data_IF_671942384507
#
_entry.id   IF_671942384507
#
_cell.length_a   1.000
_cell.length_b   1.000
_cell.length_c   1.000
_cell.angle_alpha   90.00
_cell.angle_beta   90.00
_cell.angle_gamma   90.00
#
_symmetry.space_group_name_H-M   'P 1'
#
loop_
_entity.id
_entity.type
_entity.pdbx_description
1 polymer ?
#
# COMPACT_ATOMS: atom_id res chain seq x y z
N UNK A 1 10.95 -13.58 -21.59
CA UNK A 1 11.78 -14.01 -20.86
C UNK A 1 11.26 -14.67 -19.66
N UNK A 2 11.61 -16.19 -19.88
CA UNK A 2 10.65 -17.17 -19.05
C UNK A 2 11.24 -17.42 -17.74
N UNK A 3 10.15 -17.66 -16.73
CA UNK A 3 10.54 -17.74 -15.53
C UNK A 3 10.35 -19.14 -15.41
N UNK A 4 11.43 -19.95 -15.08
CA UNK A 4 11.69 -21.28 -14.29
C UNK A 4 11.51 -21.16 -12.86
N UNK A 5 10.08 -21.64 -13.19
CA UNK A 5 9.58 -22.55 -11.77
C UNK A 5 10.04 -23.54 -10.53
N UNK A 6 11.10 -23.07 -9.78
CA UNK A 6 11.76 -23.81 -8.97
C UNK A 6 10.90 -24.39 -7.75
N UNK A 7 9.91 -25.12 -7.85
CA UNK A 7 9.56 -25.80 -6.68
C UNK A 7 10.50 -27.00 -6.01
N UNK A 8 11.08 -26.84 -5.37
CA UNK A 8 11.38 -27.60 -4.02
C UNK A 8 10.78 -28.29 -3.05
N UNK A 9 9.83 -28.87 -2.87
CA UNK A 9 10.06 -29.23 -1.73
C UNK A 9 10.71 -29.55 -0.39
N UNK A 10 10.86 -28.80 0.59
CA UNK A 10 11.42 -29.08 2.13
C UNK A 10 11.20 -30.50 2.33
N UNK A 11 12.37 -31.32 2.06
CA UNK A 11 12.29 -32.66 3.20
C UNK A 11 12.48 -32.95 4.26
N UNK A 12 11.44 -33.06 5.11
CA UNK A 12 11.23 -32.75 6.48
C UNK A 12 11.85 -34.18 6.89
N UNK A 13 12.98 -34.39 7.33
CA UNK A 13 13.47 -35.60 8.40
C UNK A 13 13.01 -35.79 9.57
N UNK A 14 11.44 -36.82 9.37
CA UNK A 14 10.55 -36.09 10.96
C UNK A 14 11.18 -37.59 11.31
N UNK A 15 12.27 -38.64 10.95
CA UNK A 15 12.96 -39.73 12.17
C UNK A 15 13.30 -39.45 13.20
N UNK A 16 13.16 -37.74 13.92
CA UNK A 16 14.04 -37.69 15.11
C UNK A 16 12.83 -37.45 15.93
N UNK A 17 11.65 -37.61 15.96
CA UNK A 17 10.49 -37.35 16.39
C UNK A 17 9.50 -38.25 16.87
N UNK A 18 10.03 -39.39 16.41
CA UNK A 18 9.01 -40.44 16.92
C UNK A 18 9.65 -41.05 17.60
N UNK A 19 10.91 -41.40 19.46
CA UNK A 19 10.87 -42.10 20.06
C UNK A 19 10.28 -41.81 21.32
N UNK A 20 9.19 -42.28 22.11
CA UNK A 20 8.17 -42.37 23.13
C UNK A 20 9.06 -43.48 23.91
N UNK A 21 9.58 -43.32 25.17
CA UNK A 21 10.15 -44.71 25.68
C UNK A 21 9.15 -45.74 26.74
N UNK A 22 9.14 -46.65 27.41
CA UNK A 22 10.32 -47.36 27.48
C UNK A 22 10.29 -48.81 27.50
N UNK A 23 11.34 -49.59 27.96
CA UNK A 23 11.60 -51.09 29.17
C UNK A 23 12.76 -51.75 28.88
N UNK A 24 13.04 -51.49 30.21
CA UNK A 24 14.19 -52.70 30.79
C UNK A 24 13.60 -53.77 30.72
N UNK A 25 14.03 -54.99 31.60
CA UNK A 25 15.42 -55.86 30.55
C UNK A 25 14.93 -57.53 30.74
N UNK A 26 16.00 -58.46 29.94
CA UNK A 26 15.81 -59.70 30.11
C UNK A 26 16.95 -60.08 31.04
N UNK A 27 16.36 -60.90 32.43
CA UNK A 27 17.14 -61.39 33.01
C UNK A 27 17.76 -62.72 32.31
N UNK A 28 18.66 -62.85 32.75
CA UNK A 28 19.17 -64.84 32.68
C UNK A 28 19.75 -65.00 34.49
N UNK A 29 19.38 -65.96 34.91
CA UNK A 29 19.95 -66.49 35.89
C UNK A 29 20.64 -67.75 35.67
N UNK A 30 21.39 -68.48 36.15
CA UNK A 30 22.51 -68.73 37.06
C UNK A 30 23.75 -69.28 36.99
N UNK A 31 24.95 -69.00 37.15
CA UNK A 31 26.12 -69.99 36.96
C UNK A 31 27.35 -69.57 37.94
N UNK A 32 27.53 -71.29 38.53
CA UNK A 32 28.51 -71.21 39.72
C UNK A 32 29.26 -70.63 40.43
N UNK A 33 29.87 -70.88 41.45
CA UNK A 33 30.63 -69.62 42.12
C UNK A 33 31.95 -69.89 42.13
N UNK A 34 32.82 -68.68 41.94
CA UNK A 34 34.14 -68.57 41.86
C UNK A 34 34.52 -68.86 43.22
N UNK A 35 35.83 -69.19 43.23
CA UNK A 35 36.68 -69.58 44.39
C UNK A 35 36.69 -67.91 45.24
N UNK A 36 37.60 -68.85 46.33
CA UNK A 36 37.87 -68.06 47.86
C UNK A 36 38.14 -66.82 47.97
N UNK A 37 38.40 -65.61 48.46
CA UNK A 37 38.05 -64.09 48.14
C UNK A 37 40.00 -63.66 47.95
N UNK A 38 40.57 -63.01 47.38
CA UNK A 38 41.69 -63.08 47.72
C UNK A 38 42.19 -62.15 48.57
N UNK A 39 42.92 -62.10 49.55
CA UNK A 39 43.01 -61.31 50.62
C UNK A 39 43.05 -60.36 50.02
N UNK A 40 42.82 -59.33 51.03
CA UNK A 40 42.55 -57.88 50.94
C UNK A 40 43.90 -57.65 51.97
N UNK A 41 44.58 -56.70 51.17
CA UNK A 41 45.91 -56.32 51.52
C UNK A 41 45.43 -55.01 51.92
N UNK A 42 45.79 -54.00 52.65
CA UNK A 42 45.34 -53.04 53.45
C UNK A 42 45.50 -51.77 51.71
N UNK A 43 44.56 -51.08 51.69
CA UNK A 43 44.36 -49.69 51.04
C UNK A 43 45.59 -49.07 51.27
N UNK A 44 46.75 -50.00 50.55
CA UNK A 44 47.87 -48.78 49.84
C UNK A 44 46.79 -47.53 49.54
N UNK A 45 46.59 -46.37 50.11
CA UNK A 45 46.88 -45.37 49.55
C UNK A 45 47.29 -44.34 48.44
N UNK A 46 46.35 -44.79 47.03
CA UNK A 46 47.17 -45.23 45.87
C UNK A 46 47.35 -43.95 45.59
N UNK A 47 48.11 -43.18 45.71
CA UNK A 47 48.35 -41.38 45.42
C UNK A 47 48.44 -41.40 44.14
N UNK A 48 47.76 -40.70 43.68
CA UNK A 48 47.35 -40.37 42.52
C UNK A 48 48.51 -39.53 41.72
N UNK A 49 49.34 -40.55 40.66
CA UNK A 49 50.46 -39.99 40.18
C UNK A 49 50.22 -38.23 40.05
N UNK A 50 51.15 -37.37 40.37
CA UNK A 50 50.81 -35.91 40.02
C UNK A 50 50.73 -35.92 38.38
N UNK A 51 51.37 -36.56 37.87
CA UNK A 51 50.84 -36.39 36.15
C UNK A 51 49.60 -36.50 35.75
N UNK A 52 48.46 -37.68 36.76
CA UNK A 52 47.66 -37.89 36.24
C UNK A 52 46.28 -36.31 36.69
N UNK A 53 46.45 -35.79 38.05
CA UNK A 53 45.95 -35.11 38.26
C UNK A 53 46.28 -33.62 37.37
N UNK A 54 47.44 -33.76 37.04
CA UNK A 54 48.03 -32.33 36.44
C UNK A 54 46.96 -32.18 34.88
N UNK A 55 46.87 -33.33 34.09
CA UNK A 55 45.76 -33.64 33.39
C UNK A 55 44.87 -33.62 33.60
N UNK A 56 44.21 -34.63 34.03
CA UNK A 56 42.76 -33.88 35.15
C UNK A 56 42.31 -32.42 34.96
N UNK A 57 42.92 -31.75 35.46
CA UNK A 57 42.95 -30.44 35.91
C UNK A 57 43.33 -29.73 34.53
N UNK A 58 43.83 -29.78 33.53
CA UNK A 58 44.24 -29.52 32.37
C UNK A 58 42.70 -29.53 31.65
N UNK A 59 42.39 -31.05 31.61
CA UNK A 59 40.89 -30.92 30.91
C UNK A 59 39.91 -30.37 31.65
N UNK A 60 39.75 -30.52 32.98
CA UNK A 60 39.09 -29.85 33.18
C UNK A 60 38.68 -27.95 32.95
N UNK A 61 40.07 -27.46 33.01
CA UNK A 61 39.76 -26.18 32.59
C UNK A 61 39.72 -26.32 31.24
N UNK A 62 39.77 -26.71 30.20
CA UNK A 62 39.54 -27.05 28.89
C UNK A 62 38.55 -27.38 28.72
N UNK A 63 37.65 -28.29 29.10
CA UNK A 63 36.26 -28.19 29.30
C UNK A 63 35.38 -27.42 29.78
N UNK A 64 36.10 -26.26 31.06
CA UNK A 64 35.16 -24.96 31.50
C UNK A 64 35.27 -24.14 30.45
N UNK A 65 36.75 -23.63 29.97
CA UNK A 65 36.52 -22.88 28.87
C UNK A 65 35.69 -23.11 27.54
N UNK A 66 35.89 -24.45 27.01
CA UNK A 66 34.91 -24.84 26.05
C UNK A 66 33.79 -24.43 26.11
N UNK A 67 32.91 -24.77 27.27
CA UNK A 67 31.50 -24.35 28.08
C UNK A 67 30.91 -23.12 28.03
N UNK A 68 32.35 -22.22 28.69
CA UNK A 68 32.10 -21.01 28.53
C UNK A 68 31.86 -20.19 27.34
N UNK A 69 32.83 -20.52 26.28
CA UNK A 69 32.67 -20.25 24.82
C UNK A 69 31.53 -20.40 24.13
N UNK A 70 31.05 -21.91 24.79
CA UNK A 70 29.60 -22.27 23.97
C UNK A 70 28.51 -21.52 24.37
N UNK A 71 28.47 -21.28 25.39
CA UNK A 71 27.25 -20.20 26.05
C UNK A 71 27.36 -19.03 25.59
N UNK A 72 28.78 -18.39 25.44
CA UNK A 72 28.76 -17.26 25.25
C UNK A 72 28.37 -16.99 23.72
N UNK A 73 28.62 -18.04 22.64
CA UNK A 73 28.11 -17.88 21.27
C UNK A 73 26.98 -18.09 21.19
N UNK A 74 26.36 -19.33 21.89
CA UNK A 74 24.97 -19.22 21.98
C UNK A 74 23.75 -18.11 22.23
N UNK A 75 24.57 -17.49 23.20
CA UNK A 75 24.00 -16.00 23.87
C UNK A 75 24.04 -15.08 22.85
N UNK A 76 24.93 -15.08 21.96
CA UNK A 76 24.83 -14.11 20.89
C UNK A 76 24.13 -14.72 20.12
N UNK A 77 24.02 -15.56 19.44
CA UNK A 77 23.15 -16.06 18.17
C UNK A 77 21.96 -15.92 18.69
N UNK A 78 21.19 -16.11 20.14
CA UNK A 78 20.06 -15.52 20.39
C UNK A 78 19.64 -14.56 20.15
N UNK A 79 20.92 -13.47 20.72
CA UNK A 79 20.72 -11.72 20.64
C UNK A 79 20.37 -11.70 19.19
N UNK A 80 21.45 -12.23 18.15
CA UNK A 80 21.69 -11.61 16.57
C UNK A 80 20.18 -11.96 16.34
N UNK A 81 19.55 -13.17 16.48
CA UNK A 81 18.76 -13.69 16.18
C UNK A 81 17.21 -13.25 16.57
N UNK A 82 17.16 -12.52 17.97
CA UNK A 82 15.77 -11.89 17.94
C UNK A 82 16.03 -10.69 17.39
N UNK A 83 17.44 -9.87 17.21
CA UNK A 83 17.66 -8.53 16.40
C UNK A 83 17.29 -8.80 15.18
N UNK A 84 17.45 -9.65 14.42
CA UNK A 84 17.09 -10.23 13.14
C UNK A 84 15.62 -10.06 13.17
N UNK A 85 14.70 -11.06 13.91
CA UNK A 85 13.48 -11.07 13.95
C UNK A 85 12.81 -9.99 14.06
N UNK A 86 13.07 -9.05 14.70
CA UNK A 86 12.40 -7.94 15.64
C UNK A 86 12.38 -6.39 14.54
N UNK A 87 13.76 -7.04 13.74
CA UNK A 87 13.80 -6.14 12.40
C UNK A 87 12.60 -6.52 11.47
N UNK A 88 12.91 -7.64 11.20
CA UNK A 88 11.66 -8.75 10.12
C UNK A 88 10.56 -8.02 10.67
N UNK A 89 9.69 -7.96 11.56
CA UNK A 89 8.76 -7.84 11.94
C UNK A 89 8.33 -6.25 11.95
N UNK A 90 9.71 -5.28 11.84
CA UNK A 90 9.16 -4.04 11.86
C UNK A 90 9.18 -3.62 10.36
N UNK A 91 9.94 -3.98 9.67
CA UNK A 91 9.79 -3.92 8.48
C UNK A 91 9.07 -4.58 7.44
N UNK A 92 7.97 -5.81 8.34
CA UNK A 92 6.85 -6.52 7.72
C UNK A 92 5.61 -5.20 7.90
N UNK A 93 5.78 -4.63 9.01
CA UNK A 93 4.47 -3.93 9.65
C UNK A 93 4.74 -2.25 8.65
N UNK A 94 5.86 -2.14 8.64
CA UNK A 94 6.35 -0.74 7.58
C UNK A 94 5.61 -1.17 6.11
N UNK A 95 6.26 -1.99 5.68
CA UNK A 95 5.20 -2.56 4.76
C UNK A 95 4.56 -2.84 4.28
N UNK A 96 3.45 -4.12 4.97
CA UNK A 96 2.01 -3.79 5.25
C UNK A 96 1.67 -2.48 5.57
N UNK A 97 1.99 -1.18 6.15
CA UNK A 97 0.87 -0.36 6.15
C UNK A 97 1.17 0.75 5.30
N UNK A 98 2.33 0.53 4.45
CA UNK A 98 2.75 1.74 3.26
C UNK A 98 1.68 1.11 2.33
N UNK A 99 1.86 -0.04 2.46
CA UNK A 99 0.56 -0.86 1.10
C UNK A 99 -0.73 -0.65 1.25
N UNK A 100 -1.09 -0.71 2.17
CA UNK A 100 -2.59 -0.36 3.03
C UNK A 100 -2.43 1.05 2.49
N UNK A 101 -1.63 1.89 2.54
CA UNK A 101 -1.86 3.68 2.20
C UNK A 101 -1.88 3.84 0.98
N UNK A 102 -1.04 2.76 0.33
CA UNK A 102 -1.08 3.19 -1.24
C UNK A 102 -2.23 2.50 -2.32
N UNK A 103 -3.23 1.52 -1.47
CA UNK A 103 -4.03 1.01 -1.78
C UNK A 103 -5.53 2.29 -2.05
N UNK A 104 -5.35 2.34 -0.05
CA UNK A 104 -6.25 3.71 -0.01
C UNK A 104 -6.19 4.63 -0.82
N UNK A 105 -4.88 5.64 -1.51
CA UNK A 105 -4.47 6.74 -2.48
C UNK A 105 -5.06 5.93 -3.13
N UNK A 106 -4.93 4.86 -3.93
CA UNK A 106 -5.13 4.62 -5.60
C UNK A 106 -6.22 4.37 -5.49
N UNK A 107 -6.96 3.60 -4.81
CA UNK A 107 -8.75 3.97 -4.83
C UNK A 107 -9.50 5.28 -4.79
N UNK A 108 -8.90 5.98 -3.54
CA UNK A 108 -9.46 7.08 -3.50
C UNK A 108 -9.21 8.04 -4.69
N UNK A 109 -8.08 8.12 -5.82
CA UNK A 109 -7.38 8.26 -6.38
C UNK A 109 -8.22 8.08 -7.68
N UNK A 110 -8.56 6.65 -7.97
CA UNK A 110 -9.58 6.26 -8.85
C UNK A 110 -11.17 7.01 -8.81
N UNK A 111 -11.72 6.76 -7.90
CA UNK A 111 -12.79 7.11 -7.49
C UNK A 111 -13.17 8.75 -7.60
N UNK A 112 -11.77 9.34 -7.23
CA UNK A 112 -11.65 11.04 -8.42
C UNK A 112 -11.93 11.21 -9.48
N UNK A 113 -10.91 10.10 -10.29
CA UNK A 113 -10.77 10.30 -11.54
C UNK A 113 -12.04 10.02 -11.99
N UNK A 114 -12.85 9.31 -12.11
CA UNK A 114 -13.57 8.48 -12.61
C UNK A 114 -14.89 9.96 -12.60
N UNK A 115 -15.14 10.26 -11.00
CA UNK A 115 -16.10 11.72 -10.86
C UNK A 115 -15.50 12.60 -11.64
N UNK A 116 -14.26 13.27 -11.67
CA UNK A 116 -13.63 14.07 -12.33
C UNK A 116 -14.06 13.95 -14.25
N UNK A 117 -14.13 12.44 -14.75
CA UNK A 117 -14.46 12.19 -16.05
C UNK A 117 -15.63 12.36 -16.47
N UNK A 118 -16.79 12.28 -15.53
CA UNK A 118 -17.89 12.11 -15.59
C UNK A 118 -18.27 13.51 -15.58
N UNK A 119 -17.93 14.80 -14.56
CA UNK A 119 -17.75 16.39 -14.67
C UNK A 119 -17.67 16.98 -16.00
N UNK A 120 -16.21 16.47 -17.17
CA UNK A 120 -15.69 16.72 -17.43
C UNK A 120 -16.69 16.22 -19.05
N UNK A 121 -16.92 15.26 -18.55
CA UNK A 121 -17.88 14.69 -19.96
C UNK A 121 -19.13 15.46 -19.86
N UNK A 122 -20.18 15.78 -19.31
CA UNK A 122 -21.32 16.63 -18.90
C UNK A 122 -20.93 18.18 -19.41
N UNK A 123 -19.97 18.78 -18.59
CA UNK A 123 -19.03 20.10 -19.20
C UNK A 123 -19.63 20.06 -20.87
N UNK A 124 -18.52 19.15 -21.56
CA UNK A 124 -18.34 18.89 -22.80
C UNK A 124 -20.02 18.73 -23.74
N UNK A 125 -20.50 18.53 -23.29
CA UNK A 125 -21.89 17.97 -23.70
C UNK A 125 -22.63 19.51 -23.31
N UNK A 126 -22.77 19.53 -22.41
CA UNK A 126 -23.08 21.08 -22.50
C UNK A 126 -22.60 22.19 -23.21
N UNK A 127 -21.46 22.06 -23.32
CA UNK A 127 -20.69 23.38 -24.53
C UNK A 127 -20.90 22.76 -25.96
N UNK A 128 -21.31 21.44 -26.12
CA UNK A 128 -21.61 21.34 -27.50
C UNK A 128 -23.00 21.23 -27.84
N UNK A 129 -24.18 21.28 -26.56
CA UNK A 129 -24.98 22.14 -27.06
C UNK A 129 -25.09 23.51 -27.33
N UNK A 130 -24.61 23.98 -26.50
CA UNK A 130 -24.72 25.47 -26.63
C UNK A 130 -23.99 26.14 -28.07
N UNK A 131 -23.22 25.21 -28.86
CA UNK A 131 -22.01 25.33 -29.91
C UNK A 131 -23.46 25.12 -31.45
N UNK A 132 -23.87 26.02 -32.38
CA UNK A 132 -24.60 25.97 -33.77
C UNK A 132 -24.22 25.08 -34.15
N UNK A 133 -24.58 23.89 -34.43
CA UNK A 133 -24.41 22.12 -35.55
C UNK A 133 -23.07 22.51 -36.97
N UNK A 134 -23.55 23.25 -36.86
CA UNK A 134 -22.59 24.34 -38.35
C UNK A 134 -21.54 23.98 -37.93
N UNK A 135 -20.77 24.35 -36.40
CA UNK A 135 -19.33 24.48 -36.39
C UNK A 135 -19.32 23.17 -35.75
N UNK A 136 -19.92 21.79 -35.43
CA UNK A 136 -19.40 20.36 -34.47
C UNK A 136 -18.41 20.07 -35.50
N UNK A 137 -18.25 19.79 -37.14
CA UNK A 137 -17.53 19.28 -37.88
C UNK A 137 -16.44 19.96 -37.92
N UNK A 138 -16.30 21.32 -37.26
CA UNK A 138 -14.97 21.95 -36.49
C UNK A 138 -14.15 21.55 -35.81
N UNK A 139 -14.64 20.63 -34.54
CA UNK A 139 -13.98 19.94 -33.29
C UNK A 139 -13.46 18.90 -33.82
N UNK A 140 -12.70 18.50 -33.29
CA UNK A 140 -11.51 17.50 -34.06
C UNK A 140 -12.00 16.17 -32.67
N UNK A 141 -11.71 15.15 -33.36
CA UNK A 141 -12.62 13.48 -33.02
C UNK A 141 -11.49 13.20 -31.72
N UNK A 142 -10.21 13.08 -32.53
CA UNK A 142 -8.81 12.84 -31.99
C UNK A 142 -8.51 13.16 -30.09
N UNK A 143 -9.56 13.76 -30.17
CA UNK A 143 -8.85 14.54 -28.42
C UNK A 143 -9.45 13.85 -27.41
N UNK A 144 -8.54 13.82 -26.34
CA UNK A 144 -9.28 13.24 -25.02
C UNK A 144 -10.66 14.29 -24.74
N UNK A 145 -11.24 14.32 -24.03
CA UNK A 145 -12.45 15.36 -23.30
C UNK A 145 -12.12 16.25 -22.94
N UNK A 146 -11.07 16.27 -22.22
CA UNK A 146 -10.49 17.61 -21.41
C UNK A 146 -9.71 18.38 -22.52
N UNK A 147 -9.11 18.15 -23.57
CA UNK A 147 -8.77 18.41 -24.67
C UNK A 147 -9.43 19.30 -25.50
N UNK A 148 -10.83 18.40 -25.82
CA UNK A 148 -11.66 19.03 -26.94
C UNK A 148 -11.99 20.49 -25.88
N UNK A 149 -12.56 20.57 -24.80
CA UNK A 149 -12.63 21.36 -23.85
C UNK A 149 -11.90 23.02 -24.01
N UNK A 150 -10.49 22.38 -23.76
CA UNK A 150 -9.67 23.40 -24.10
C UNK A 150 -9.71 24.25 -25.18
N UNK A 151 -9.49 23.23 -26.82
CA UNK A 151 -9.69 23.68 -27.75
C UNK A 151 -11.11 24.36 -27.93
N UNK A 152 -12.61 23.81 -27.61
CA UNK A 152 -13.57 24.33 -27.77
C UNK A 152 -13.35 25.93 -27.13
N UNK A 153 -12.78 26.30 -25.63
CA UNK A 153 -12.94 27.45 -24.75
C UNK A 153 -12.16 28.17 -25.46
N UNK A 154 -11.20 27.80 -26.20
CA UNK A 154 -9.75 28.61 -27.55
C UNK A 154 -10.34 29.01 -28.63
N UNK A 155 -11.54 27.96 -29.57
CA UNK A 155 -12.29 29.12 -30.28
C UNK A 155 -13.09 29.68 -30.20
N UNK A 156 -14.32 29.66 -28.99
CA UNK A 156 -15.17 30.94 -28.11
C UNK A 156 -14.59 32.22 -27.65
N UNK A 157 -13.28 31.92 -27.50
CA UNK A 157 -12.08 33.05 -26.85
C UNK A 157 -12.11 33.68 -28.23
N UNK A 158 -11.58 33.17 -29.21
CA UNK A 158 -11.30 34.15 -30.88
C UNK A 158 -12.58 33.69 -31.23
N UNK A 159 -13.63 34.09 -30.67
CA UNK A 159 -15.17 34.40 -31.52
C UNK A 159 -15.54 33.41 -32.55
N UNK A 160 -14.92 32.28 -32.48
CA UNK A 160 -15.66 30.82 -33.68
C UNK A 160 -17.08 30.29 -33.96
N UNK A 161 -17.02 30.66 -32.76
CA UNK A 161 -18.61 30.67 -33.00
C UNK A 161 -19.97 31.28 -32.82
N UNK A 162 -19.64 32.99 -32.86
CA UNK A 162 -20.67 34.03 -33.23
C UNK A 162 -20.72 34.14 -31.90
N UNK A 163 -21.76 35.67 -31.65
CA UNK A 163 -22.62 35.66 -30.49
C UNK A 163 -24.07 35.24 -31.28
N UNK A 164 -24.77 34.37 -30.69
CA UNK A 164 -26.09 34.50 -30.70
C UNK A 164 -26.65 35.74 -30.82
N UNK A 165 -26.84 36.18 -32.08
CA UNK A 165 -27.65 37.20 -31.76
C UNK A 165 -29.14 37.19 -31.01
N UNK A 166 -29.32 37.35 -29.88
CA UNK A 166 -30.30 37.63 -29.34
C UNK A 166 -31.84 38.24 -30.20
N UNK A 167 -32.32 37.86 -30.89
CA UNK A 167 -33.12 38.48 -31.64
C UNK A 167 -34.42 38.84 -30.47
N UNK A 168 -34.58 39.71 -30.25
CA UNK A 168 -35.34 40.10 -28.77
C UNK A 168 -36.88 39.29 -29.25
N UNK A 169 -37.19 38.35 -28.62
CA UNK A 169 -38.75 37.56 -28.66
C UNK A 169 -39.43 38.75 -27.79
N UNK A 170 -40.23 39.81 -29.32
CA UNK A 170 -40.86 40.48 -28.95
C UNK A 170 -40.19 42.14 -29.34
N UNK A 171 -40.38 42.95 -30.25
CA UNK A 171 -40.06 44.06 -30.54
C UNK A 171 -40.62 44.53 -29.19
N UNK A 172 -39.54 45.79 -29.17
CA UNK A 172 -40.47 47.30 -27.93
C UNK A 172 -41.63 46.68 -28.11
N UNK A 173 -42.77 46.83 -27.62
CA UNK A 173 -44.40 47.19 -27.97
C UNK A 173 -44.41 48.32 -26.93
N UNK A 174 -43.43 49.30 -26.59
CA UNK A 174 -43.54 50.31 -25.84
C UNK A 174 -43.10 51.37 -27.32
N UNK A 175 -44.53 52.08 -27.53
CA UNK A 175 -44.59 53.13 -28.39
C UNK A 175 -43.05 54.32 -28.39
N UNK A 176 -42.58 54.29 -29.40
CA UNK A 176 -41.18 54.98 -29.84
C UNK A 176 -41.47 56.40 -28.92
N UNK A 177 -40.81 56.66 -28.14
CA UNK A 177 -40.94 58.04 -26.91
C UNK A 177 -40.56 59.11 -27.81
N UNK A 178 -41.48 59.62 -27.40
CA UNK A 178 -41.80 61.14 -28.80
C UNK A 178 -40.81 62.12 -28.07
N UNK A 179 -39.93 62.32 -28.75
CA UNK A 179 -39.00 63.38 -28.77
C UNK A 179 -39.52 64.66 -29.18
N UNK A 180 -40.44 65.12 -29.10
CA UNK A 180 -41.14 66.38 -29.34
C UNK A 180 -40.62 67.08 -28.03
N UNK A 181 -40.26 68.39 -28.76
CA UNK A 181 -40.49 69.67 -27.46
C UNK A 181 -41.76 69.92 -26.85
N UNK A 182 -41.55 69.81 -25.97
CA UNK A 182 -42.96 69.73 -24.40
C UNK A 182 -43.62 70.76 -24.78
N UNK A 183 -42.83 71.96 -24.98
CA UNK A 183 -42.73 73.34 -24.99
C UNK A 183 -43.97 73.80 -25.86
N UNK A 184 -44.02 72.61 -27.31
CA UNK A 184 -44.96 73.41 -28.04
C UNK A 184 -46.40 72.53 -28.28
N UNK A 185 -46.60 71.37 -27.41
CA UNK A 185 -47.72 70.48 -27.23
C UNK A 185 -49.10 71.44 -26.34
N UNK A 186 -50.28 71.11 -26.87
CA UNK A 186 -51.04 72.02 -26.38
C UNK A 186 -51.33 70.86 -25.43
N UNK A 187 -52.22 71.20 -24.00
CA UNK A 187 -52.36 70.59 -22.47
C UNK A 187 -53.12 69.30 -22.86
N UNK A 188 -53.91 69.08 -23.95
CA UNK A 188 -54.39 68.15 -23.81
C UNK A 188 -53.77 66.53 -24.58
N UNK A 189 -52.83 66.78 -25.51
CA UNK A 189 -51.93 66.59 -25.68
C UNK A 189 -50.78 65.97 -24.58
N UNK A 190 -50.60 66.66 -24.15
CA UNK A 190 -49.23 67.07 -22.76
C UNK A 190 -50.09 65.87 -21.62
N UNK A 191 -51.48 65.57 -21.65
CA UNK A 191 -51.76 64.72 -20.61
C UNK A 191 -51.69 63.44 -21.28
N UNK A 192 -52.00 63.35 -22.40
CA UNK A 192 -52.15 61.90 -23.50
C UNK A 192 -50.51 61.27 -23.27
N UNK A 193 -49.39 62.02 -23.37
CA UNK A 193 -48.39 61.62 -23.21
C UNK A 193 -48.17 61.36 -21.88
N UNK A 194 -48.33 61.74 -20.70
CA UNK A 194 -48.23 61.17 -19.46
C UNK A 194 -48.94 60.07 -18.92
N UNK A 195 -49.72 59.69 -20.00
CA UNK A 195 -50.75 58.63 -19.44
C UNK A 195 -50.27 57.39 -20.19
N UNK A 196 -49.63 57.71 -21.86
CA UNK A 196 -48.76 56.50 -22.25
C UNK A 196 -47.55 55.88 -21.80
N UNK A 197 -47.38 55.99 -20.48
CA UNK A 197 -46.08 55.95 -20.37
C UNK A 197 -47.01 55.10 -18.39
N UNK A 198 -46.87 53.57 -18.85
CA UNK A 198 -47.48 52.58 -17.66
C UNK A 198 -47.06 51.42 -17.90
#
# INVERSE_FOLDING_TARGET
MTFKKVKQPLILDLQFFAEDPPADPPSNDPQDPPADPPKQDPPKEHMIPKSRFDEINNNYKTAKEQLDKLLEEKKEQERLSAEQQGEFEKLYKQASSELETFKNQHSTAETRAKALEGVITNMLEAKLTSIPEEFHDLIPDNLSPEQKLDWIGKAEQKGFFGKEQEQPLGGSTNPPKATGELENLNTFQLLQAGYSTK
#
